data_IF_757381621531
#
_entry.id   IF_757381621531
#
_cell.length_a   1.000
_cell.length_b   1.000
_cell.length_c   1.000
_cell.angle_alpha   90.00
_cell.angle_beta   90.00
_cell.angle_gamma   90.00
#
_symmetry.space_group_name_H-M   'P 1'
#
loop_
_entity.id
_entity.type
_entity.pdbx_description
1 polymer ?
#
# COMPACT_ATOMS: atom_id res chain seq x y z
N UNK A 1 -10.66 12.69 9.93
CA UNK A 1 -10.65 12.92 8.91
C UNK A 1 -11.09 11.48 8.31
N UNK A 2 -11.82 11.30 7.00
CA UNK A 2 -11.84 10.22 6.54
C UNK A 2 -10.74 10.00 6.36
N UNK A 3 -10.59 8.54 6.16
CA UNK A 3 -9.40 7.96 4.89
C UNK A 3 -9.51 8.44 3.59
N UNK A 4 -8.70 8.45 3.03
CA UNK A 4 -8.66 8.42 1.14
C UNK A 4 -8.12 6.94 0.53
N UNK A 5 -8.56 6.60 -0.39
CA UNK A 5 -8.54 4.92 -0.55
C UNK A 5 -8.41 5.69 -2.04
N UNK A 6 -7.03 4.97 -2.67
CA UNK A 6 -6.92 4.74 -3.93
C UNK A 6 -6.75 3.35 -4.55
N UNK A 7 -8.39 3.21 -5.18
CA UNK A 7 -9.27 1.68 -5.54
C UNK A 7 -8.78 1.64 -6.86
N UNK A 8 -9.12 3.07 -7.48
CA UNK A 8 -8.89 2.94 -9.35
C UNK A 8 -9.40 4.67 -9.45
N UNK A 9 -9.14 4.74 -10.98
CA UNK A 9 -8.89 5.82 -11.25
C UNK A 9 -10.47 6.89 -11.21
N UNK A 10 -11.57 6.35 -11.55
CA UNK A 10 -12.82 7.11 -11.13
C UNK A 10 -13.20 8.10 -9.85
N UNK A 11 -12.59 7.81 -8.91
CA UNK A 11 -12.77 8.96 -7.95
C UNK A 11 -11.24 9.88 -7.81
N UNK A 12 -10.45 9.99 -8.37
CA UNK A 12 -9.13 10.67 -8.29
C UNK A 12 -9.27 12.07 -9.97
N UNK A 13 -9.29 13.16 -8.76
CA UNK A 13 -9.50 13.97 -10.00
C UNK A 13 -7.73 14.20 -11.29
N UNK A 14 -7.95 14.50 -12.25
CA UNK A 14 -7.05 14.60 -12.71
C UNK A 14 -5.36 15.63 -12.40
N UNK A 15 -6.12 16.67 -11.92
CA UNK A 15 -5.10 17.48 -11.00
C UNK A 15 -4.47 16.94 -9.44
N UNK A 16 -5.54 15.72 -9.15
CA UNK A 16 -4.63 14.94 -7.76
C UNK A 16 -3.42 13.78 -8.38
N UNK A 17 -3.84 13.28 -9.52
CA UNK A 17 -2.89 12.72 -10.24
C UNK A 17 -1.79 13.67 -10.81
N UNK A 18 -2.00 13.77 -11.09
CA UNK A 18 -0.85 14.96 -11.74
C UNK A 18 -0.01 15.09 -10.07
N UNK A 19 -0.88 16.00 -9.31
CA UNK A 19 -0.01 15.86 -7.83
C UNK A 19 0.82 14.66 -7.22
N UNK A 20 0.25 13.76 -7.37
CA UNK A 20 0.96 12.63 -6.89
C UNK A 20 2.21 12.52 -8.01
N UNK A 21 2.07 12.37 -9.03
CA UNK A 21 3.31 12.09 -9.94
C UNK A 21 3.93 12.82 -9.86
N UNK A 22 3.98 14.25 -9.69
CA UNK A 22 5.14 15.66 -9.65
C UNK A 22 5.89 15.59 -8.17
N UNK A 23 4.80 14.80 -6.84
CA UNK A 23 5.38 14.07 -5.86
C UNK A 23 6.13 13.41 -5.77
N UNK A 24 5.94 12.22 -6.56
CA UNK A 24 6.86 11.11 -7.27
C UNK A 24 8.63 11.74 -7.35
N UNK A 25 8.32 12.76 -8.22
CA UNK A 25 9.09 13.11 -9.21
C UNK A 25 10.30 13.70 -8.10
N UNK A 26 9.56 14.30 -7.33
CA UNK A 26 10.67 15.72 -6.40
C UNK A 26 11.02 14.66 -4.98
N UNK A 27 10.23 13.40 -5.04
CA UNK A 27 11.22 12.46 -3.72
C UNK A 27 11.90 11.91 -4.72
N UNK A 28 12.31 11.23 -5.69
CA UNK A 28 12.48 10.68 -6.50
C UNK A 28 14.40 11.71 -6.64
N UNK A 29 14.18 12.71 -6.68
CA UNK A 29 15.27 13.49 -7.13
C UNK A 29 16.26 13.74 -5.41
N UNK A 30 15.45 13.72 -4.65
CA UNK A 30 16.12 13.79 -2.99
C UNK A 30 16.86 13.13 -3.22
N UNK A 31 17.87 13.60 -2.10
CA UNK A 31 19.34 12.25 -1.97
C UNK A 31 19.26 12.40 -0.34
N UNK A 32 18.16 13.12 0.39
CA UNK A 32 18.09 12.86 1.45
C UNK A 32 16.37 12.94 1.86
N UNK A 33 15.68 11.76 1.69
CA UNK A 33 14.35 11.81 1.71
C UNK A 33 13.75 12.26 3.52
N UNK A 34 12.80 13.30 3.34
CA UNK A 34 12.15 13.15 4.81
C UNK A 34 11.47 11.85 5.32
N UNK A 35 11.70 11.90 6.65
CA UNK A 35 10.76 10.69 7.25
C UNK A 35 9.49 10.66 7.62
N UNK A 36 8.80 11.14 6.68
CA UNK A 36 7.33 11.48 6.92
C UNK A 36 6.63 10.10 7.01
N UNK A 37 6.97 9.09 6.93
CA UNK A 37 5.80 8.20 7.57
C UNK A 37 6.98 7.41 8.43
N UNK A 38 7.51 8.33 9.78
CA UNK A 38 8.07 7.61 10.78
C UNK A 38 6.30 7.27 11.36
N UNK A 39 7.32 5.77 11.75
CA UNK A 39 5.99 5.03 12.37
C UNK A 39 4.78 4.57 12.02
N UNK A 40 4.29 4.49 10.83
CA UNK A 40 3.47 4.30 9.83
C UNK A 40 4.07 2.60 9.75
N UNK A 41 2.86 2.04 9.12
CA UNK A 41 3.33 0.66 8.84
C UNK A 41 2.45 0.19 7.84
N UNK A 42 2.70 0.15 6.83
CA UNK A 42 2.13 -0.38 5.06
C UNK A 42 2.34 -2.26 5.32
N UNK A 43 0.78 -2.44 5.03
CA UNK A 43 0.34 -4.15 4.74
C UNK A 43 0.78 -4.48 3.23
N UNK A 44 1.72 -5.31 3.28
CA UNK A 44 1.66 -6.02 1.53
C UNK A 44 0.76 -6.99 1.26
N UNK A 45 -0.06 -7.19 0.69
CA UNK A 45 -1.31 -8.82 0.61
C UNK A 45 -0.99 -8.82 -0.53
N UNK A 46 -0.17 -9.82 -0.83
CA UNK A 46 0.07 -10.07 -2.39
C UNK A 46 -0.79 -11.56 -2.68
N UNK A 47 -1.39 -11.94 -3.78
CA UNK A 47 -1.99 -13.37 -3.78
C UNK A 47 -1.37 -13.79 -4.95
N UNK A 48 -0.17 -13.09 -5.57
CA UNK A 48 0.54 -13.85 -6.58
C UNK A 48 1.99 -13.24 -6.59
N UNK A 49 3.07 -13.64 -6.56
CA UNK A 49 4.13 -13.35 -6.45
C UNK A 49 4.61 -12.00 -7.65
N UNK A 50 5.11 -11.07 -6.87
CA UNK A 50 5.67 -9.85 -7.90
C UNK A 50 7.01 -9.04 -7.03
N UNK A 51 8.16 -9.92 -7.42
CA UNK A 51 8.95 -8.96 -6.63
C UNK A 51 9.60 -7.76 -6.47
N UNK A 52 9.82 -7.71 -7.78
CA UNK A 52 9.62 -5.74 -8.06
C UNK A 52 8.75 -4.62 -7.61
N UNK A 53 7.22 -5.30 -7.57
CA UNK A 53 6.18 -4.47 -6.72
C UNK A 53 6.50 -4.42 -5.07
N UNK A 54 6.87 -5.74 -4.52
CA UNK A 54 6.86 -5.81 -3.44
C UNK A 54 8.59 -5.31 -2.94
N UNK A 55 9.50 -4.99 -3.60
CA UNK A 55 10.92 -4.51 -3.14
C UNK A 55 10.92 -3.00 -3.41
N UNK A 56 10.26 -2.12 -4.19
CA UNK A 56 9.69 -0.74 -4.70
C UNK A 56 8.86 -0.19 -3.15
N UNK A 57 7.77 -1.19 -2.88
CA UNK A 57 7.02 -0.55 -1.73
C UNK A 57 8.00 -0.59 -0.33
N UNK A 58 8.72 -1.89 -0.67
CA UNK A 58 9.55 -2.37 1.22
C UNK A 58 10.54 -0.96 0.91
N UNK A 59 10.90 -0.79 0.31
CA UNK A 59 12.02 0.07 -0.17
C UNK A 59 12.01 1.39 0.34
N UNK A 60 10.53 1.88 -0.31
CA UNK A 60 10.01 3.06 -0.24
C UNK A 60 10.07 3.07 1.08
N UNK A 61 9.11 2.48 1.64
CA UNK A 61 8.51 3.12 3.28
C UNK A 61 9.71 2.92 4.09
N UNK A 62 10.87 1.68 3.55
CA UNK A 62 12.07 2.52 4.66
C UNK A 62 12.57 3.91 4.36
N UNK A 63 13.19 4.21 3.59
CA UNK A 63 13.33 5.77 3.13
C UNK A 63 12.67 6.68 3.25
N UNK A 64 11.55 6.53 3.78
CA UNK A 64 10.27 7.43 3.76
C UNK A 64 10.38 7.56 5.93
N UNK A 65 10.92 6.60 6.57
CA UNK A 65 10.84 6.61 7.81
C UNK A 65 10.06 5.21 7.96
N UNK A 66 9.46 4.51 7.29
CA UNK A 66 8.10 3.39 7.95
C UNK A 66 8.36 1.71 7.94
N UNK A 67 7.40 1.39 8.30
CA UNK A 67 7.79 0.01 8.09
C UNK A 67 6.65 -0.73 7.26
N UNK A 68 7.34 -2.14 6.74
CA UNK A 68 6.02 -2.64 5.69
C UNK A 68 6.51 -4.09 6.60
N UNK A 69 5.49 -4.65 5.96
CA UNK A 69 4.49 -6.28 6.72
C UNK A 69 4.45 -7.17 5.08
N UNK A 70 4.84 -8.23 4.63
CA UNK A 70 4.21 -8.66 3.50
C UNK A 70 3.23 -9.96 4.09
N UNK A 71 2.59 -10.23 3.21
CA UNK A 71 1.35 -10.87 3.68
C UNK A 71 1.03 -11.82 2.20
N UNK A 72 1.53 -13.04 2.40
CA UNK A 72 0.47 -13.85 1.58
C UNK A 72 -0.94 -14.17 1.35
N UNK A 73 -1.73 -14.03 -0.02
CA UNK A 73 -3.09 -14.50 0.11
C UNK A 73 -3.42 -15.73 1.03
N UNK A 74 -2.13 -16.79 0.74
CA UNK A 74 -2.07 -18.12 1.40
C UNK A 74 -2.47 -18.06 3.01
N UNK A 75 -1.74 -16.96 3.58
CA UNK A 75 -1.16 -16.75 5.38
C UNK A 75 -2.60 -16.30 5.57
N UNK A 76 -3.54 -15.31 4.75
CA UNK A 76 -4.34 -14.73 5.27
C UNK A 76 -5.71 -15.57 5.10
N UNK A 77 -5.59 -16.47 4.40
CA UNK A 77 -6.84 -17.88 3.66
C UNK A 77 -7.97 -17.36 3.23
N UNK A 78 -7.36 -16.56 2.57
CA UNK A 78 -8.08 -15.47 1.94
C UNK A 78 -9.14 -16.38 0.35
N UNK A 79 -8.66 -17.66 0.38
CA UNK A 79 -9.09 -18.56 -0.38
C UNK A 79 -9.69 -19.67 0.37
N UNK A 80 -10.06 -19.86 1.34
CA UNK A 80 -10.54 -20.75 2.51
C UNK A 80 -12.28 -20.03 3.15
N UNK A 81 -12.58 -19.05 2.08
CA UNK A 81 -13.94 -19.01 2.76
C UNK A 81 -13.88 -18.03 3.71
N UNK A 82 -12.34 -17.28 4.39
CA UNK A 82 -12.93 -16.37 5.63
C UNK A 82 -13.41 -15.06 5.00
N UNK A 83 -14.33 -14.31 5.74
CA UNK A 83 -14.78 -13.26 4.50
C UNK A 83 -13.62 -11.82 4.54
N UNK A 84 -13.49 -12.06 3.68
CA UNK A 84 -12.41 -10.57 3.24
C UNK A 84 -12.69 -8.98 4.27
N UNK A 85 -13.96 -8.90 4.32
CA UNK A 85 -14.22 -7.30 5.21
C UNK A 85 -13.96 -7.89 6.49
N UNK A 86 -13.63 -9.02 7.05
CA UNK A 86 -13.33 -9.25 8.54
C UNK A 86 -12.10 -9.26 8.59
N UNK A 87 -11.23 -10.12 7.45
CA UNK A 87 -9.56 -9.88 7.35
C UNK A 87 -9.42 -8.57 6.75
N UNK A 88 -10.14 -7.39 6.47
CA UNK A 88 -9.90 -5.92 6.00
C UNK A 88 -9.86 -5.53 7.23
N UNK A 89 -10.87 -5.73 8.24
CA UNK A 89 -11.26 -4.90 9.66
C UNK A 89 -10.26 -5.11 10.74
N UNK A 90 -10.01 -6.16 10.59
CA UNK A 90 -8.53 -6.93 11.31
C UNK A 90 -7.50 -5.64 11.32
N UNK A 91 -6.79 -6.06 9.82
CA UNK A 91 -5.55 -5.61 9.44
C UNK A 91 -5.84 -3.85 9.52
N UNK A 92 -6.66 -3.34 9.17
CA UNK A 92 -7.26 -2.16 9.34
C UNK A 92 -7.11 -1.38 10.50
N UNK A 93 -7.36 -2.13 11.91
CA UNK A 93 -7.29 -1.61 13.18
C UNK A 93 -5.43 -1.71 13.62
N UNK A 94 -4.69 -2.47 12.72
CA UNK A 94 -2.92 -2.64 13.24
C UNK A 94 -2.04 -1.75 12.10
N UNK A 95 -2.85 -1.95 10.71
CA UNK A 95 -1.75 -1.45 10.06
C UNK A 95 -2.45 0.53 9.35
N UNK A 96 -1.91 1.02 8.87
CA UNK A 96 -1.50 2.32 8.56
C UNK A 96 -1.89 2.64 7.03
N UNK A 97 -1.53 1.78 6.32
CA UNK A 97 -1.95 1.25 5.00
C UNK A 97 -1.87 0.23 4.58
N UNK A 98 -2.99 -0.42 3.53
CA UNK A 98 -2.96 -1.64 3.35
C UNK A 98 -2.76 -1.60 1.30
N UNK A 99 -1.98 -2.73 0.28
CA UNK A 99 -1.79 -2.49 -0.64
C UNK A 99 -1.92 -3.80 -1.31
N UNK A 100 -3.20 -4.05 -1.83
CA UNK A 100 -3.30 -5.55 -2.47
C UNK A 100 -3.40 -5.89 -3.66
N UNK A 101 -2.86 -6.24 -3.88
CA UNK A 101 -2.42 -7.24 -5.22
C UNK A 101 -2.69 -8.43 -5.47
N UNK A 102 -3.85 -8.03 -6.40
CA UNK A 102 -4.78 -9.50 -6.97
C UNK A 102 -4.80 -9.72 -7.84
N UNK A 103 -5.42 -10.80 -8.31
CA UNK A 103 -5.73 -11.00 -10.01
C UNK A 103 -7.13 -10.88 -10.00
N UNK A 104 -7.62 -10.81 -8.83
CA UNK A 104 -9.50 -10.95 -9.02
C UNK A 104 -9.93 -9.50 -9.47
N UNK A 105 -10.53 -9.30 -10.42
CA UNK A 105 -10.94 -8.06 -11.18
C UNK A 105 -12.34 -7.49 -9.74
N UNK A 106 -12.07 -6.84 -9.27
CA UNK A 106 -13.22 -6.21 -8.59
C UNK A 106 -14.18 -5.25 -9.45
#
# INVERSE_FOLDING_TARGET
>A
MSPKHFLNFQKITKQELISIIERGLELKKSVKPKKTLKNKVLGLVFEQPSTRTRVSFEVGMQRLGGNSLFLSGNELQLSRGEPISDTAKVLSSMLDVIVLLSLIHI
#
